data_IF_745437890793
#
_entry.id   IF_745437890793
#
_cell.length_a   1.000
_cell.length_b   1.000
_cell.length_c   1.000
_cell.angle_alpha   90.00
_cell.angle_beta   90.00
_cell.angle_gamma   90.00
#
_symmetry.space_group_name_H-M   'P 1'
#
loop_
_entity.id
_entity.type
_entity.pdbx_description
1 polymer ?
#
# COMPACT_ATOMS: atom_id res chain seq x y z
N UNK A 1 -9.11 -56.16 39.93
CA UNK A 1 -9.51 -56.78 38.45
C UNK A 1 -10.56 -55.97 38.83
N UNK A 2 -11.58 -54.72 39.08
CA UNK A 2 -12.34 -53.83 38.99
C UNK A 2 -11.91 -52.63 38.20
N UNK A 3 -10.72 -52.60 38.12
CA UNK A 3 -10.34 -50.64 37.56
C UNK A 3 -10.13 -50.75 36.15
N UNK A 4 -10.06 -51.91 35.38
CA UNK A 4 -10.22 -51.96 34.20
C UNK A 4 -11.41 -52.23 33.12
N UNK A 5 -12.63 -52.12 33.30
CA UNK A 5 -13.99 -51.93 32.95
C UNK A 5 -14.54 -50.61 32.64
N UNK A 6 -14.05 -50.04 33.60
CA UNK A 6 -14.27 -48.02 33.37
C UNK A 6 -13.63 -47.58 32.06
N UNK A 7 -12.51 -47.48 31.20
CA UNK A 7 -12.23 -47.14 30.40
C UNK A 7 -12.74 -47.63 29.46
N UNK A 8 -14.08 -48.67 29.20
CA UNK A 8 -14.22 -49.08 27.80
C UNK A 8 -15.46 -48.57 27.26
N UNK A 9 -16.29 -47.47 28.41
CA UNK A 9 -17.39 -46.87 28.26
C UNK A 9 -17.72 -45.57 27.47
N UNK A 10 -16.45 -44.96 27.56
CA UNK A 10 -16.09 -43.85 27.09
C UNK A 10 -15.42 -43.77 25.55
N UNK A 11 -16.73 -43.83 24.57
CA UNK A 11 -16.10 -43.48 23.03
C UNK A 11 -16.66 -44.30 22.36
N UNK A 12 -18.19 -44.67 22.39
CA UNK A 12 -18.88 -45.07 21.15
C UNK A 12 -20.32 -44.01 21.33
N UNK A 13 -19.77 -42.56 21.03
CA UNK A 13 -21.37 -41.78 20.69
C UNK A 13 -20.58 -42.35 19.17
N UNK A 14 -21.74 -43.28 18.47
CA UNK A 14 -21.66 -43.11 17.65
C UNK A 14 -22.11 -41.80 17.03
N UNK A 15 -21.87 -41.09 16.12
CA UNK A 15 -21.78 -39.75 15.57
C UNK A 15 -22.87 -39.86 15.15
N UNK A 16 -24.27 -39.55 15.80
CA UNK A 16 -25.56 -39.34 15.26
C UNK A 16 -25.07 -38.37 13.90
N UNK A 17 -25.68 -38.91 12.45
CA UNK A 17 -25.20 -38.26 11.46
C UNK A 17 -26.09 -36.79 11.12
N UNK A 18 -25.32 -35.41 11.55
CA UNK A 18 -26.10 -34.65 11.72
C UNK A 18 -27.04 -34.41 10.47
N UNK A 19 -28.69 -33.90 10.57
CA UNK A 19 -29.38 -34.12 9.50
C UNK A 19 -28.87 -33.01 8.09
N UNK A 20 -29.52 -32.90 6.77
CA UNK A 20 -29.10 -32.24 5.81
C UNK A 20 -28.90 -31.16 5.80
N UNK A 21 -29.82 -30.63 6.74
CA UNK A 21 -30.04 -29.03 6.87
C UNK A 21 -28.81 -28.40 7.63
N UNK A 22 -28.24 -28.99 8.67
CA UNK A 22 -27.09 -28.48 9.44
C UNK A 22 -25.94 -28.72 8.95
N UNK A 23 -25.72 -29.84 7.93
CA UNK A 23 -24.54 -30.23 7.08
C UNK A 23 -23.92 -29.53 5.84
N UNK A 24 -25.41 -29.54 4.87
CA UNK A 24 -25.25 -29.44 3.91
C UNK A 24 -25.10 -30.76 2.86
N UNK A 25 -24.76 -30.22 1.46
CA UNK A 25 -24.61 -31.76 0.53
C UNK A 25 -23.39 -32.12 0.47
N UNK A 26 -22.37 -31.37 0.75
CA UNK A 26 -20.73 -31.73 1.46
C UNK A 26 -20.45 -32.03 2.50
N UNK A 27 -21.07 -32.19 3.32
CA UNK A 27 -20.84 -32.61 4.71
C UNK A 27 -19.32 -32.69 5.40
N UNK A 28 -19.45 -31.25 5.42
CA UNK A 28 -17.42 -31.17 5.61
C UNK A 28 -17.33 -31.21 7.45
N UNK A 29 -16.20 -31.90 7.94
CA UNK A 29 -15.79 -31.64 9.18
C UNK A 29 -15.44 -29.97 9.39
N UNK A 30 -15.51 -29.56 10.29
CA UNK A 30 -15.26 -28.21 10.80
C UNK A 30 -13.98 -27.91 10.14
N UNK A 31 -12.53 -28.13 10.32
CA UNK A 31 -11.02 -28.11 9.94
C UNK A 31 -11.20 -27.82 8.43
N UNK A 32 -12.26 -29.03 7.92
CA UNK A 32 -12.44 -28.71 6.43
C UNK A 32 -13.25 -27.38 5.81
N UNK A 33 -14.25 -27.26 6.82
CA UNK A 33 -15.19 -25.65 6.48
C UNK A 33 -14.32 -24.82 6.46
N UNK A 34 -13.45 -24.97 7.45
CA UNK A 34 -12.44 -23.60 8.12
C UNK A 34 -11.63 -23.57 7.02
N UNK A 35 -10.80 -24.12 5.85
CA UNK A 35 -9.89 -24.44 5.06
C UNK A 35 -10.36 -23.91 3.67
N UNK A 36 -11.68 -24.26 3.61
CA UNK A 36 -12.80 -24.01 2.41
C UNK A 36 -13.19 -22.21 2.54
N UNK A 37 -13.76 -22.09 3.97
CA UNK A 37 -13.66 -20.41 4.12
C UNK A 37 -12.60 -19.53 4.02
N UNK A 38 -11.58 -19.89 4.34
CA UNK A 38 -10.07 -18.92 3.59
C UNK A 38 -9.81 -19.29 2.22
N UNK A 39 -9.80 -20.24 1.78
CA UNK A 39 -10.01 -20.30 0.08
C UNK A 39 -10.92 -19.14 -0.32
N UNK A 40 -12.15 -19.35 0.10
CA UNK A 40 -13.32 -18.66 -0.68
C UNK A 40 -12.66 -16.93 -0.69
N UNK A 41 -12.35 -16.75 0.95
CA UNK A 41 -12.32 -15.45 1.36
C UNK A 41 -10.70 -15.13 0.56
N UNK A 42 -9.91 -15.77 0.31
CA UNK A 42 -8.57 -15.38 -0.55
C UNK A 42 -9.14 -15.34 -1.73
N UNK A 43 -9.60 -15.87 -2.75
CA UNK A 43 -10.11 -15.97 -3.87
C UNK A 43 -10.60 -14.19 -4.22
N UNK A 44 -11.39 -13.72 -3.27
CA UNK A 44 -12.11 -12.64 -3.17
C UNK A 44 -10.75 -11.29 -2.71
N UNK A 45 -10.12 -12.07 -2.29
CA UNK A 45 -8.86 -10.98 -1.53
C UNK A 45 -7.89 -10.75 -3.36
N UNK A 46 -7.82 -11.69 -3.39
CA UNK A 46 -7.42 -11.76 -5.22
C UNK A 46 -7.68 -10.89 -6.21
N UNK A 47 -9.30 -11.47 -5.80
CA UNK A 47 -10.16 -10.15 -6.98
C UNK A 47 -9.85 -8.95 -6.57
N UNK A 48 -9.90 -8.34 -5.37
CA UNK A 48 -9.48 -6.88 -4.87
C UNK A 48 -8.57 -6.77 -5.15
N UNK A 49 -7.03 -7.33 -4.97
CA UNK A 49 -6.03 -6.68 -5.01
C UNK A 49 -5.48 -6.60 -6.76
N UNK A 50 -6.21 -7.85 -7.44
CA UNK A 50 -5.06 -7.82 -8.42
C UNK A 50 -6.04 -7.05 -9.23
N UNK A 51 -7.75 -7.36 -9.93
CA UNK A 51 -8.68 -6.66 -10.36
C UNK A 51 -9.13 -5.43 -10.02
N UNK A 52 -9.57 -5.10 -8.85
CA UNK A 52 -10.03 -3.58 -8.87
C UNK A 52 -8.57 -2.89 -8.57
N UNK A 53 -7.41 -3.29 -7.69
CA UNK A 53 -6.62 -2.30 -6.94
C UNK A 53 -5.71 -2.19 -8.30
N UNK A 54 -4.84 -2.56 -8.81
CA UNK A 54 -3.62 -3.00 -9.34
C UNK A 54 -3.84 -2.69 -11.12
N UNK A 55 -4.79 -3.79 -11.47
CA UNK A 55 -5.68 -3.68 -12.89
C UNK A 55 -6.64 -2.30 -13.31
N UNK A 56 -7.74 -2.50 -12.17
CA UNK A 56 -8.97 -1.48 -12.70
C UNK A 56 -8.29 -0.09 -12.14
N UNK A 57 -8.39 0.41 -10.98
CA UNK A 57 -7.35 1.75 -10.40
C UNK A 57 -5.86 2.07 -11.03
N UNK A 58 -5.34 1.61 -10.24
CA UNK A 58 -3.74 2.06 -11.32
C UNK A 58 -3.30 1.39 -12.64
N UNK A 59 -3.65 1.06 -12.90
CA UNK A 59 -3.81 0.64 -14.29
C UNK A 59 -2.27 -0.40 -14.30
N UNK A 60 -1.08 -1.07 -13.32
CA UNK A 60 -0.20 -1.66 -13.65
C UNK A 60 -0.06 -2.85 -14.18
N UNK A 61 -1.19 -3.09 -14.75
CA UNK A 61 -1.10 -4.79 -15.26
C UNK A 61 -2.25 -4.78 -16.61
N UNK A 62 -2.21 -5.57 -17.71
CA UNK A 62 -3.08 -5.88 -18.23
C UNK A 62 -3.50 -7.56 -18.18
N UNK A 63 -4.61 -7.88 -17.93
CA UNK A 63 -5.44 -8.94 -17.23
C UNK A 63 -6.48 -9.77 -18.90
N UNK A 64 -6.16 -11.06 -19.09
CA UNK A 64 -6.96 -11.26 -20.06
C UNK A 64 -8.27 -11.23 -20.10
N UNK A 65 -9.72 -11.32 -20.64
CA UNK A 65 -10.46 -11.10 -20.94
C UNK A 65 -11.40 -12.01 -19.73
N UNK A 66 -10.49 -13.59 -20.19
CA UNK A 66 -11.58 -14.55 -19.13
C UNK A 66 -11.08 -14.21 -17.63
N UNK A 67 -10.09 -13.69 -17.40
CA UNK A 67 -10.04 -13.86 -15.91
C UNK A 67 -10.75 -12.20 -15.54
N UNK A 68 -10.52 -11.30 -16.20
CA UNK A 68 -11.65 -9.86 -15.96
C UNK A 68 -12.84 -9.98 -15.83
N UNK A 69 -13.30 -11.37 -16.20
CA UNK A 69 -14.89 -11.49 -16.49
C UNK A 69 -15.23 -12.08 -15.16
N UNK A 70 -14.15 -13.74 -14.57
CA UNK A 70 -14.31 -14.32 -13.51
C UNK A 70 -14.06 -13.50 -12.34
N UNK A 71 -13.64 -12.42 -12.08
CA UNK A 71 -13.44 -11.61 -11.17
C UNK A 71 -14.32 -10.74 -10.72
N UNK A 72 -14.99 -10.18 -12.08
CA UNK A 72 -16.17 -9.09 -11.87
C UNK A 72 -17.72 -10.22 -11.25
N UNK A 73 -17.65 -11.39 -11.83
CA UNK A 73 -18.78 -12.44 -11.21
C UNK A 73 -17.98 -12.59 -9.90
N UNK A 74 -16.73 -12.97 -9.78
CA UNK A 74 -16.92 -13.39 -7.90
C UNK A 74 -16.97 -12.37 -7.15
N UNK A 75 -16.37 -10.60 -7.62
CA UNK A 75 -16.39 -9.92 -6.70
C UNK A 75 -17.90 -8.92 -6.63
N UNK A 76 -18.96 -9.21 -7.48
CA UNK A 76 -20.64 -9.30 -7.28
C UNK A 76 -21.11 -10.40 -6.75
N UNK A 77 -20.49 -11.60 -6.26
CA UNK A 77 -21.28 -12.18 -5.40
C UNK A 77 -20.71 -12.38 -3.83
N UNK A 78 -19.54 -11.70 -3.61
CA UNK A 78 -18.54 -11.80 -2.60
C UNK A 78 -18.86 -10.71 -1.78
N UNK A 79 -18.60 -9.53 -2.54
CA UNK A 79 -18.88 -8.38 -2.30
C UNK A 79 -20.08 -7.13 -2.37
N UNK A 80 -20.49 -7.57 -3.49
CA UNK A 80 -21.53 -6.91 -3.94
C UNK A 80 -20.96 -5.53 -4.51
N UNK A 81 -19.60 -5.15 -4.30
CA UNK A 81 -19.34 -3.71 -5.17
C UNK A 81 -19.15 -3.63 -6.69
N UNK A 82 -19.45 -3.14 -6.90
CA UNK A 82 -19.30 -2.43 -8.82
C UNK A 82 -17.93 -1.50 -9.00
N UNK A 83 -17.80 -2.21 -9.59
CA UNK A 83 -16.09 -2.13 -10.22
C UNK A 83 -15.73 -0.82 -10.49
N UNK A 84 -17.03 0.33 -11.19
CA UNK A 84 -16.76 1.67 -11.25
C UNK A 84 -16.97 2.56 -9.82
N UNK A 85 -17.66 2.06 -9.41
CA UNK A 85 -17.82 2.94 -8.06
C UNK A 85 -16.45 2.94 -7.22
N UNK A 86 -15.80 1.43 -6.88
CA UNK A 86 -14.79 1.27 -5.83
C UNK A 86 -13.08 1.93 -6.78
N UNK A 87 -13.49 1.66 -7.99
CA UNK A 87 -12.12 1.96 -8.69
C UNK A 87 -12.42 4.12 -8.96
N UNK A 88 -13.33 4.95 -8.61
CA UNK A 88 -13.34 6.25 -8.83
C UNK A 88 -12.90 6.45 -6.91
N UNK A 89 -13.66 5.86 -6.43
CA UNK A 89 -13.53 6.59 -4.79
C UNK A 89 -11.83 6.06 -5.06
N UNK A 90 -11.17 4.76 -4.98
CA UNK A 90 -9.88 4.97 -4.51
C UNK A 90 -8.87 5.44 -4.87
N UNK A 91 -9.52 6.22 -6.99
CA UNK A 91 -8.57 6.93 -6.93
C UNK A 91 -8.70 8.23 -6.59
N UNK A 92 -10.33 8.82 -6.30
CA UNK A 92 -10.28 10.06 -5.74
C UNK A 92 -9.50 10.14 -4.52
N UNK A 93 -9.34 9.13 -3.34
CA UNK A 93 -8.66 9.01 -2.45
C UNK A 93 -7.08 9.12 -2.79
N UNK A 94 -6.76 8.45 -3.09
CA UNK A 94 -5.34 8.77 -4.15
C UNK A 94 -4.44 10.29 -4.89
N UNK A 95 -6.30 11.11 -5.00
CA UNK A 95 -5.81 12.24 -5.63
C UNK A 95 -6.12 13.06 -4.52
N UNK A 96 -6.84 13.17 -4.00
CA UNK A 96 -7.14 14.38 -2.69
C UNK A 96 -6.91 13.51 -1.31
N UNK A 97 -5.68 12.59 -1.49
CA UNK A 97 -5.44 12.11 0.45
C UNK A 97 -4.97 13.00 0.95
N UNK A 98 -5.93 12.95 2.38
CA UNK A 98 -5.83 13.70 3.47
C UNK A 98 -6.32 15.04 3.55
N UNK A 99 -7.13 15.25 2.53
CA UNK A 99 -7.61 16.82 2.59
C UNK A 99 -9.13 16.46 3.10
N UNK A 100 -10.09 17.45 2.76
CA UNK A 100 -11.85 17.07 3.27
C UNK A 100 -12.23 16.62 2.16
N UNK A 101 -11.70 16.35 0.68
CA UNK A 101 -12.37 15.57 -0.21
C UNK A 101 -12.01 14.07 0.04
N UNK A 102 -10.79 13.71 0.57
CA UNK A 102 -10.45 12.38 1.01
C UNK A 102 -11.63 11.73 1.49
N UNK A 103 -12.26 10.62 0.99
CA UNK A 103 -13.52 10.01 1.08
C UNK A 103 -13.34 9.39 2.35
N UNK A 104 -12.39 8.67 2.97
CA UNK A 104 -11.93 7.89 4.43
C UNK A 104 -10.48 8.49 4.99
N UNK A 105 -9.84 9.65 4.82
CA UNK A 105 -9.16 10.25 5.72
C UNK A 105 -9.22 10.09 7.34
N UNK A 106 -8.37 9.26 7.78
CA UNK A 106 -8.50 9.04 8.64
C UNK A 106 -7.92 10.54 9.86
N UNK A 107 -7.01 10.85 9.15
CA UNK A 107 -6.17 12.53 9.56
C UNK A 107 -7.60 13.48 9.62
N UNK A 108 -8.59 13.37 8.78
CA UNK A 108 -9.60 14.53 8.87
C UNK A 108 -10.52 13.97 9.45
N UNK A 109 -11.46 12.50 8.78
CA UNK A 109 -12.60 12.03 9.52
C UNK A 109 -12.39 11.67 11.22
N UNK A 110 -11.04 11.01 11.35
CA UNK A 110 -10.62 10.66 12.33
C UNK A 110 -10.56 9.07 12.17
N UNK A 111 -9.17 8.31 13.17
CA UNK A 111 -9.30 6.51 13.23
C UNK A 111 -10.38 6.22 13.22
N UNK A 112 -10.86 6.60 14.93
CA UNK A 112 -12.05 5.33 15.13
C UNK A 112 -13.24 5.71 13.98
N UNK A 113 -13.77 6.94 13.53
CA UNK A 113 -14.70 6.93 12.56
C UNK A 113 -14.45 5.85 11.25
N UNK A 114 -13.25 6.23 10.49
CA UNK A 114 -12.97 4.90 9.39
C UNK A 114 -12.96 3.53 9.80
N UNK A 115 -11.90 3.21 11.17
CA UNK A 115 -12.51 2.05 11.67
C UNK A 115 -13.34 1.38 11.53
N UNK A 116 -14.13 2.30 12.08
CA UNK A 116 -15.90 1.72 12.45
C UNK A 116 -16.60 2.10 11.15
N UNK A 117 -16.79 2.72 10.73
CA UNK A 117 -17.60 3.38 9.67
C UNK A 117 -16.91 3.47 8.36
N UNK A 118 -15.94 2.16 7.69
CA UNK A 118 -15.36 2.11 6.61
C UNK A 118 -16.18 1.90 5.27
N UNK A 119 -16.90 0.96 5.77
CA UNK A 119 -18.05 0.72 4.53
C UNK A 119 -19.03 1.32 4.22
N UNK A 120 -19.66 2.63 5.50
CA UNK A 120 -20.33 3.42 5.51
C UNK A 120 -20.16 4.46 4.70
N UNK A 121 -18.83 4.88 4.81
CA UNK A 121 -17.80 6.11 4.22
C UNK A 121 -17.75 5.53 2.54
N UNK A 122 -17.54 4.44 2.29
CA UNK A 122 -17.04 3.88 0.85
C UNK A 122 -19.13 4.23 0.17
N UNK A 123 -19.87 3.33 0.93
CA UNK A 123 -21.48 3.34 0.50
C UNK A 123 -21.68 4.84 0.15
N UNK A 124 -21.77 6.15 0.90
CA UNK A 124 -22.01 6.70 0.57
C UNK A 124 -20.98 8.02 -0.11
N UNK A 125 -19.78 7.90 -0.23
CA UNK A 125 -19.10 8.13 -1.92
C UNK A 125 -19.58 7.68 -3.01
N UNK A 126 -20.05 6.37 -2.66
CA UNK A 126 -20.65 5.72 -4.33
C UNK A 126 -22.00 6.33 -5.10
N UNK A 127 -22.52 7.60 -4.46
CA UNK A 127 -23.50 7.99 -4.84
C UNK A 127 -23.32 9.56 -4.97
N UNK A 128 -21.55 9.81 -4.85
CA UNK A 128 -21.38 11.12 -5.39
C UNK A 128 -20.97 10.86 -7.06
N UNK A 129 -21.76 11.46 -7.79
CA UNK A 129 -22.05 11.58 -9.24
C UNK A 129 -20.53 12.23 -9.93
N UNK A 130 -20.24 13.52 -9.16
CA UNK A 130 -18.76 13.65 -9.82
C UNK A 130 -18.07 12.84 -9.16
N UNK A 131 -17.77 11.98 -8.08
CA UNK A 131 -16.43 11.33 -8.05
C UNK A 131 -16.57 10.13 -8.87
N UNK A 132 -17.72 9.74 -9.41
CA UNK A 132 -17.68 8.77 -10.23
C UNK A 132 -17.59 9.27 -11.78
N UNK A 133 -18.26 10.42 -12.44
CA UNK A 133 -18.03 11.52 -13.16
C UNK A 133 -16.28 11.13 -13.62
N UNK A 134 -15.83 12.03 -12.78
CA UNK A 134 -14.34 12.60 -12.41
C UNK A 134 -13.43 11.05 -12.62
N UNK A 135 -13.50 10.26 -11.66
CA UNK A 135 -12.44 9.45 -11.20
C UNK A 135 -12.96 7.75 -11.81
N UNK A 136 -14.00 7.99 -12.09
CA UNK A 136 -14.35 6.23 -12.65
C UNK A 136 -14.32 6.00 -13.73
N UNK A 137 -13.71 6.69 -14.88
CA UNK A 137 -13.25 6.90 -16.37
C UNK A 137 -12.63 5.40 -16.69
N UNK A 138 -13.21 4.87 -17.77
CA UNK A 138 -12.15 3.60 -18.56
C UNK A 138 -12.39 2.56 -17.16
N UNK A 139 -13.60 2.63 -17.12
CA UNK A 139 -14.16 1.37 -16.38
C UNK A 139 -15.17 0.61 -16.84
N UNK A 140 -15.68 -0.69 -16.93
CA UNK A 140 -16.33 -1.66 -17.69
C UNK A 140 -17.91 -0.91 -17.58
N UNK A 141 -18.34 -0.68 -18.76
CA UNK A 141 -19.32 -0.58 -18.93
C UNK A 141 -20.73 -1.29 -20.32
N UNK A 142 -20.66 -2.79 -19.75
CA UNK A 142 -21.18 -3.68 -20.95
C UNK A 142 -22.54 -4.12 -20.17
N UNK A 143 -22.57 -4.83 -20.89
CA UNK A 143 -24.48 -5.28 -20.95
C UNK A 143 -24.48 -6.09 -19.29
N UNK A 144 -23.51 -6.78 -19.38
CA UNK A 144 -23.21 -7.50 -18.21
C UNK A 144 -23.29 -6.60 -16.88
N UNK A 145 -22.39 -5.59 -17.32
CA UNK A 145 -22.27 -4.35 -15.89
C UNK A 145 -23.86 -3.67 -15.91
N UNK A 146 -24.13 -3.04 -16.85
CA UNK A 146 -25.54 -2.71 -16.72
C UNK A 146 -26.98 -2.84 -16.80
N UNK A 147 -26.93 -4.32 -16.47
CA UNK A 147 -27.89 -5.39 -16.52
C UNK A 147 -28.09 -6.65 -15.34
N UNK A 148 -27.07 -6.53 -15.37
CA UNK A 148 -26.92 -7.48 -13.68
C UNK A 148 -26.04 -7.03 -12.49
N UNK A 149 -24.38 -6.67 -13.05
CA UNK A 149 -23.79 -6.27 -11.41
C UNK A 149 -24.49 -4.71 -11.29
N UNK A 150 -24.37 -3.95 -11.74
CA UNK A 150 -25.40 -2.70 -11.16
C UNK A 150 -26.33 -2.45 -10.77
N UNK A 151 -27.44 -3.38 -11.61
CA UNK A 151 -28.68 -3.39 -11.38
C UNK A 151 -29.17 -4.17 -10.04
N UNK A 152 -28.62 -5.32 -9.88
CA UNK A 152 -28.86 -6.35 -8.80
C UNK A 152 -27.73 -6.58 -7.60
N UNK A 153 -26.57 -5.44 -6.96
CA UNK A 153 -26.17 -5.83 -6.34
C UNK A 153 -25.83 -6.30 -5.11
N UNK A 154 -27.28 -6.68 -4.09
CA UNK A 154 -27.88 -7.24 -3.65
C UNK A 154 -27.59 -9.23 -4.11
N UNK A 155 -28.12 -9.15 -5.15
CA UNK A 155 -28.23 -10.58 -5.97
C UNK A 155 -27.34 -11.67 -6.13
N UNK A 156 -25.65 -11.11 -6.05
CA UNK A 156 -25.06 -11.81 -6.35
C UNK A 156 -24.54 -12.04 -4.95
N UNK A 157 -24.60 -11.26 -3.81
CA UNK A 157 -24.79 -11.48 -2.43
C UNK A 157 -25.28 -13.06 -1.86
N UNK A 158 -26.96 -12.32 -2.24
CA UNK A 158 -27.58 -13.36 -2.34
C UNK A 158 -27.47 -14.55 -2.66
N UNK A 159 -27.47 -14.75 -3.93
CA UNK A 159 -26.65 -16.08 -4.61
C UNK A 159 -25.43 -16.67 -3.92
N UNK A 160 -24.51 -15.72 -3.62
CA UNK A 160 -23.27 -16.72 -2.91
C UNK A 160 -24.25 -17.11 -1.15
N UNK A 161 -24.91 -16.26 -0.65
CA UNK A 161 -25.72 -17.27 0.59
C UNK A 161 -26.19 -18.64 0.51
N UNK A 162 -26.80 -18.25 -0.98
CA UNK A 162 -27.66 -19.76 -1.55
C UNK A 162 -26.98 -20.78 -1.48
N UNK A 163 -25.56 -20.34 -2.37
CA UNK A 163 -24.94 -21.90 -2.47
C UNK A 163 -24.08 -21.91 -1.24
N UNK A 164 -23.44 -21.24 -0.53
CA UNK A 164 -23.04 -21.68 0.87
C UNK A 164 -23.75 -22.43 1.97
N UNK A 165 -25.09 -21.68 1.89
CA UNK A 165 -26.52 -22.79 2.99
C UNK A 165 -26.31 -23.50 1.92
N UNK A 166 -26.57 -24.35 0.54
CA UNK A 166 -26.73 -25.45 0.49
C UNK A 166 -25.53 -26.71 0.35
N UNK A 167 -24.46 -26.14 -0.27
CA UNK A 167 -23.39 -26.79 0.39
C UNK A 167 -22.58 -26.98 1.68
N UNK A 168 -22.78 -25.50 2.71
CA UNK A 168 -22.92 -26.11 4.14
C UNK A 168 -23.36 -26.46 5.18
N UNK A 169 -25.02 -26.41 4.55
CA UNK A 169 -26.36 -26.19 5.52
C UNK A 169 -25.92 -24.97 6.11
N UNK A 170 -26.41 -25.22 7.80
CA UNK A 170 -26.89 -24.00 9.00
C UNK A 170 -25.19 -23.22 9.08
N UNK A 171 -24.36 -24.12 8.67
CA UNK A 171 -22.51 -23.32 9.12
C UNK A 171 -22.34 -22.75 7.81
N UNK A 172 -23.04 -22.84 6.48
CA UNK A 172 -23.00 -22.03 5.54
C UNK A 172 -23.40 -20.48 5.55
N UNK A 173 -24.22 -20.30 6.76
CA UNK A 173 -24.12 -18.69 6.90
C UNK A 173 -23.12 -18.33 7.83
N UNK A 174 -21.89 -19.07 8.17
CA UNK A 174 -20.94 -18.39 8.84
C UNK A 174 -19.61 -18.02 7.76
N UNK A 175 -19.72 -19.08 6.94
CA UNK A 175 -19.06 -19.16 5.24
C UNK A 175 -19.20 -17.94 4.98
N UNK A 176 -20.29 -17.86 4.66
CA UNK A 176 -21.23 -16.41 4.22
C UNK A 176 -20.47 -15.22 4.79
N UNK A 177 -20.90 -15.33 5.98
CA UNK A 177 -20.63 -13.75 6.94
C UNK A 177 -19.27 -13.61 6.96
N UNK A 178 -18.23 -14.58 7.16
CA UNK A 178 -16.98 -14.73 7.02
C UNK A 178 -16.26 -14.01 5.69
N UNK A 179 -17.29 -14.02 4.41
CA UNK A 179 -16.83 -13.99 3.04
C UNK A 179 -17.12 -12.26 3.34
N UNK A 180 -18.45 -12.16 3.43
CA UNK A 180 -18.98 -10.28 3.16
C UNK A 180 -17.57 -9.94 4.18
N UNK A 181 -17.82 -9.97 5.71
CA UNK A 181 -17.73 -8.56 6.64
C UNK A 181 -15.45 -8.99 6.08
N UNK A 182 -14.95 -9.97 5.43
CA UNK A 182 -13.73 -10.10 5.58
C UNK A 182 -13.00 -8.55 4.78
N UNK A 183 -13.38 -7.46 3.81
CA UNK A 183 -12.88 -6.67 2.74
C UNK A 183 -13.64 -5.39 3.51
N UNK A 184 -14.71 -5.41 3.79
CA UNK A 184 -15.23 -4.26 4.63
C UNK A 184 -14.44 -4.35 6.10
N UNK A 185 -14.07 -4.91 6.40
CA UNK A 185 -12.87 -4.85 8.17
C UNK A 185 -12.05 -4.62 7.77
N UNK A 186 -11.06 -5.30 6.94
CA UNK A 186 -9.91 -5.30 6.36
C UNK A 186 -9.21 -3.84 5.43
N UNK A 187 -9.73 -4.01 4.41
CA UNK A 187 -9.56 -2.99 3.34
C UNK A 187 -10.28 -2.29 3.98
N UNK A 188 -11.42 -1.83 4.58
CA UNK A 188 -11.97 -0.29 4.33
C UNK A 188 -12.01 0.70 5.71
N UNK A 189 -11.56 -1.05 6.91
CA UNK A 189 -11.97 -0.44 8.06
C UNK A 189 -10.03 -0.23 8.17
N UNK A 190 -9.22 -1.25 8.24
CA UNK A 190 -7.81 -1.53 8.80
C UNK A 190 -7.33 -0.54 8.11
N UNK A 191 -7.07 -0.98 6.97
CA UNK A 191 -6.36 -0.28 5.42
C UNK A 191 -6.20 1.12 5.65
N UNK A 192 -7.68 1.29 5.13
CA UNK A 192 -7.90 2.99 4.74
C UNK A 192 -7.47 3.80 6.32
N UNK A 193 -7.66 3.20 7.45
CA UNK A 193 -7.76 3.58 8.87
C UNK A 193 -6.62 3.68 9.29
N UNK A 194 -5.85 2.31 9.78
CA UNK A 194 -4.41 1.89 10.50
C UNK A 194 -3.24 2.37 9.33
N UNK A 195 -3.45 1.93 8.61
CA UNK A 195 -2.63 2.38 7.37
C UNK A 195 -1.95 3.26 7.02
N UNK A 196 -3.12 4.39 7.34
CA UNK A 196 -2.50 6.12 7.67
C UNK A 196 -1.87 6.71 8.99
N UNK A 197 -2.34 5.83 9.87
CA UNK A 197 -2.07 6.23 11.19
C UNK A 197 -1.20 5.86 12.52
N UNK A 198 -0.54 3.95 11.62
CA UNK A 198 0.71 3.36 12.54
C UNK A 198 1.17 2.47 11.85
N UNK A 199 2.45 2.27 11.59
CA UNK A 199 3.47 1.63 10.91
C UNK A 199 4.84 2.55 10.72
N UNK A 200 5.75 1.45 9.89
CA UNK A 200 6.59 2.13 9.38
C UNK A 200 6.50 2.06 8.14
N UNK A 201 7.70 3.26 7.52
CA UNK A 201 7.49 4.10 6.29
C UNK A 201 9.02 3.71 5.57
N UNK A 202 8.90 2.86 4.32
CA UNK A 202 10.09 3.23 3.30
C UNK A 202 10.54 4.03 3.01
N UNK A 203 9.26 5.07 3.00
CA UNK A 203 9.60 6.53 2.10
C UNK A 203 8.71 7.59 2.94
N UNK A 204 9.43 8.38 2.28
CA UNK A 204 8.53 10.11 2.84
C UNK A 204 7.21 10.36 1.19
N UNK A 205 6.28 9.87 1.60
CA UNK A 205 5.31 10.80 0.03
C UNK A 205 4.67 11.73 1.11
N UNK A 206 4.14 12.24 0.19
CA UNK A 206 2.93 14.01 1.00
C UNK A 206 1.93 13.18 2.37
N UNK A 207 1.34 12.03 1.88
CA UNK A 207 0.40 11.49 2.63
C UNK A 207 1.02 10.52 3.70
N UNK A 208 0.20 10.33 4.75
CA UNK A 208 0.77 9.80 6.27
C UNK A 208 0.72 7.84 5.97
N UNK A 209 0.45 7.71 4.74
CA UNK A 209 -0.02 6.03 4.44
C UNK A 209 1.97 5.71 5.14
N UNK A 210 1.42 4.54 6.23
CA UNK A 210 2.25 3.34 6.40
C UNK A 210 2.25 1.92 6.15
N UNK A 211 3.24 0.96 5.96
CA UNK A 211 3.34 -0.53 5.87
C UNK A 211 2.66 -0.51 7.01
N UNK A 212 2.36 -1.42 7.47
CA UNK A 212 1.39 -1.67 9.28
C UNK A 212 2.44 -2.98 9.04
N UNK A 213 2.81 -3.71 8.13
CA UNK A 213 3.05 -5.05 8.64
C UNK A 213 4.06 -5.62 7.04
N UNK A 214 5.40 -6.47 7.13
CA UNK A 214 5.88 -6.85 5.94
C UNK A 214 5.35 -8.19 5.04
N UNK A 215 4.53 -8.37 5.38
CA UNK A 215 3.59 -9.23 5.26
C UNK A 215 2.50 -9.57 4.56
N UNK A 216 2.56 -9.31 3.44
CA UNK A 216 1.40 -8.58 2.37
C UNK A 216 0.30 -10.14 2.23
N UNK A 217 -0.54 -10.38 3.24
CA UNK A 217 -1.42 -11.86 2.78
C UNK A 217 -2.48 -12.18 3.47
N UNK A 218 -3.05 -10.64 4.41
CA UNK A 218 -4.20 -10.98 5.08
C UNK A 218 -5.35 -9.91 3.72
N UNK A 219 -4.62 -8.78 3.39
CA UNK A 219 -5.34 -7.79 2.32
C UNK A 219 -4.65 -7.99 0.81
N UNK A 220 -3.46 -9.20 0.73
CA UNK A 220 -3.10 -8.98 -0.56
C UNK A 220 -2.12 -8.15 -0.63
N UNK A 221 -1.40 -7.84 -0.04
CA UNK A 221 -0.22 -7.01 -0.02
C UNK A 221 -0.69 -5.42 0.15
N UNK A 222 -1.71 -5.15 0.44
CA UNK A 222 -2.19 -3.87 0.89
C UNK A 222 -1.24 -3.08 2.38
N UNK A 223 -1.04 -4.06 3.23
CA UNK A 223 -0.26 -4.01 4.41
C UNK A 223 0.90 -3.53 4.03
N UNK A 224 1.42 -3.58 3.10
CA UNK A 224 2.55 -2.81 2.51
C UNK A 224 2.12 -0.87 1.91
N UNK A 225 1.46 -0.40 2.32
CA UNK A 225 0.38 1.06 2.05
C UNK A 225 1.08 1.74 1.30
N UNK A 226 2.45 2.60 2.90
CA UNK A 226 3.67 3.61 2.14
C UNK A 226 3.80 3.28 0.67
N UNK A 227 4.77 1.96 0.33
CA UNK A 227 5.37 1.60 -0.38
C UNK A 227 4.14 1.70 -1.73
N UNK A 228 3.18 1.71 -1.53
CA UNK A 228 1.82 1.89 -2.71
C UNK A 228 1.62 3.08 -2.95
N UNK A 229 1.41 4.05 -1.25
CA UNK A 229 1.14 5.32 -1.89
C UNK A 229 1.99 5.99 -2.70
N UNK A 230 3.69 5.49 -2.05
CA UNK A 230 4.55 5.97 -3.34
C UNK A 230 4.62 5.71 -4.17
N UNK A 231 4.55 4.73 -5.04
CA UNK A 231 4.62 4.04 -6.25
C UNK A 231 3.05 3.21 -6.30
N UNK A 232 2.19 4.23 -6.90
CA UNK A 232 0.97 3.79 -6.99
C UNK A 232 0.46 2.93 -8.20
N UNK A 233 1.54 3.14 -9.35
CA UNK A 233 1.45 2.55 -10.49
C UNK A 233 2.18 1.32 -10.66
N UNK A 234 2.26 1.09 -9.27
CA UNK A 234 3.55 -0.31 -9.53
C UNK A 234 2.39 -1.72 -9.08
N UNK A 235 2.62 -2.11 -10.37
CA UNK A 235 1.88 -4.17 -9.67
C UNK A 235 2.31 -4.70 -8.80
N UNK A 236 3.74 -4.32 -7.94
CA UNK A 236 4.32 -4.85 -6.95
C UNK A 236 4.45 -4.18 -5.76
N UNK A 237 3.69 -3.89 -5.01
CA UNK A 237 4.06 -3.40 -3.76
C UNK A 237 5.45 -3.43 -2.77
N UNK A 238 6.01 -4.73 -3.04
CA UNK A 238 7.12 -5.42 -1.81
C UNK A 238 8.05 -4.28 -2.49
N UNK A 239 9.23 -3.80 -1.49
CA UNK A 239 10.50 -3.28 -2.51
C UNK A 239 11.24 -3.31 -1.17
N UNK A 240 11.42 -4.01 -0.51
CA UNK A 240 12.57 -4.63 0.30
C UNK A 240 12.58 -6.20 0.51
N UNK A 241 13.92 -6.69 0.19
CA UNK A 241 14.03 -8.34 0.49
C UNK A 241 13.28 -8.78 1.57
N UNK A 242 12.58 -8.13 2.50
CA UNK A 242 11.73 -8.99 3.65
C UNK A 242 10.46 -8.51 3.63
N UNK A 243 10.05 -7.99 2.68
CA UNK A 243 8.66 -7.74 2.52
C UNK A 243 8.00 -8.56 1.35
N UNK A 244 6.89 -9.11 1.70
CA UNK A 244 6.24 -10.45 1.26
C UNK A 244 4.77 -10.05 0.55
N UNK A 245 4.18 -9.99 -0.59
CA UNK A 245 3.45 -9.35 -1.51
C UNK A 245 2.35 -10.85 -2.40
N UNK A 246 1.65 -11.15 -1.60
CA UNK A 246 0.87 -11.85 -2.30
C UNK A 246 0.04 -11.67 -2.91
N UNK A 247 -0.53 -10.72 -3.53
CA UNK A 247 -1.30 -10.18 -5.16
C UNK A 247 -0.10 -10.47 -6.22
N UNK A 248 1.09 -10.02 -5.63
CA UNK A 248 2.32 -10.03 -6.57
C UNK A 248 2.63 -11.37 -7.08
N UNK A 249 2.42 -12.37 -5.77
CA UNK A 249 2.92 -14.02 -6.38
C UNK A 249 1.72 -14.23 -7.35
N UNK A 250 0.89 -13.66 -7.23
CA UNK A 250 -0.64 -14.26 -8.05
C UNK A 250 -0.84 -12.95 -9.20
N UNK A 251 0.28 -12.22 -9.19
CA UNK A 251 0.24 -11.33 -10.48
C UNK A 251 1.53 -12.19 -11.45
N UNK A 252 2.42 -12.75 -10.95
CA UNK A 252 3.79 -13.67 -11.44
C UNK A 252 3.07 -14.77 -11.74
N UNK A 253 2.33 -16.02 -10.76
CA UNK A 253 1.33 -16.84 -11.53
C UNK A 253 0.61 -16.76 -12.89
N UNK A 254 -0.40 -15.55 -13.25
CA UNK A 254 -0.92 -15.30 -13.94
C UNK A 254 0.06 -14.91 -15.03
N UNK A 255 1.08 -13.97 -15.27
CA UNK A 255 2.12 -13.79 -15.92
C UNK A 255 2.39 -14.89 -16.58
N UNK A 256 2.60 -15.76 -15.74
CA UNK A 256 3.60 -17.46 -16.44
C UNK A 256 2.76 -18.24 -17.20
N UNK A 257 1.10 -17.83 -16.85
CA UNK A 257 0.40 -18.66 -17.87
C UNK A 257 -0.30 -17.94 -18.31
N UNK A 258 0.11 -16.57 -19.50
CA UNK A 258 -0.28 -15.58 -20.01
C UNK A 258 -1.79 -15.16 -19.84
N UNK A 259 -2.17 -14.73 -18.91
CA UNK A 259 -3.43 -14.40 -18.55
C UNK A 259 -3.41 -13.07 -17.69
N UNK A 260 -1.88 -12.90 -17.50
CA UNK A 260 -1.69 -10.99 -16.93
C UNK A 260 -0.32 -10.72 -17.83
N UNK A 261 -0.11 -9.53 -18.16
CA UNK A 261 1.03 -8.64 -18.35
C UNK A 261 1.40 -7.76 -17.38
N UNK A 262 2.32 -7.56 -17.33
CA UNK A 262 2.90 -6.59 -16.13
C UNK A 262 3.20 -5.24 -16.63
N UNK A 263 2.37 -4.12 -16.66
CA UNK A 263 2.98 -2.75 -17.31
C UNK A 263 4.13 -2.19 -16.39
N UNK A 264 3.94 -1.69 -15.03
CA UNK A 264 4.98 -0.94 -14.26
C UNK A 264 5.41 -1.79 -13.10
N UNK A 265 6.32 -1.64 -12.74
CA UNK A 265 6.67 -1.73 -11.42
C UNK A 265 7.70 -0.80 -10.90
N UNK A 266 7.81 -0.47 -9.31
CA UNK A 266 8.69 0.39 -8.40
C UNK A 266 9.66 0.54 -9.34
N UNK A 267 10.13 1.63 -9.89
CA UNK A 267 11.77 1.86 -10.54
C UNK A 267 13.37 1.16 -9.59
N UNK A 268 13.74 0.54 -10.20
CA UNK A 268 15.14 0.24 -9.76
C UNK A 268 16.03 1.15 -10.03
N UNK A 269 16.88 1.60 -8.77
CA UNK A 269 18.11 2.19 -9.40
C UNK A 269 19.26 1.56 -10.00
N UNK A 270 19.76 2.24 -10.94
CA UNK A 270 21.19 1.87 -11.52
C UNK A 270 22.11 2.97 -11.17
N UNK A 271 22.76 2.04 -10.86
CA UNK A 271 24.40 2.89 -10.90
C UNK A 271 25.66 2.52 -11.50
N UNK A 272 26.27 3.67 -12.02
CA UNK A 272 27.26 3.16 -13.14
C UNK A 272 28.88 3.28 -12.44
N UNK A 273 29.48 2.60 -11.48
CA UNK A 273 30.46 2.96 -10.61
C UNK A 273 31.45 3.49 -12.03
N UNK A 274 32.32 4.90 -11.14
CA UNK A 274 33.24 5.40 -12.27
C UNK A 274 32.49 6.45 -12.92
N UNK A 275 31.35 7.12 -13.05
CA UNK A 275 30.39 7.55 -13.66
C UNK A 275 30.41 9.00 -13.14
N UNK A 276 30.89 9.89 -13.54
CA UNK A 276 31.51 11.55 -12.88
C UNK A 276 30.70 12.35 -14.03
N UNK A 277 30.08 11.90 -14.73
CA UNK A 277 29.28 13.25 -15.71
C UNK A 277 28.14 13.03 -15.14
N UNK A 278 27.58 14.55 -14.69
CA UNK A 278 26.16 14.99 -14.87
C UNK A 278 25.68 15.32 -16.04
N UNK A 279 24.49 14.33 -17.00
CA UNK A 279 24.02 14.23 -17.96
C UNK A 279 22.52 14.31 -17.64
N UNK A 280 21.95 14.14 -18.87
CA UNK A 280 20.24 13.95 -18.72
C UNK A 280 19.86 12.97 -18.43
N UNK A 281 20.61 11.69 -18.43
CA UNK A 281 20.43 10.06 -18.51
C UNK A 281 20.39 10.48 -16.81
N UNK A 282 21.44 11.04 -16.09
CA UNK A 282 21.66 10.98 -14.62
C UNK A 282 20.70 11.84 -14.20
N UNK A 283 20.37 12.90 -14.56
CA UNK A 283 19.09 13.34 -13.91
C UNK A 283 17.82 12.87 -14.08
N UNK A 284 17.12 12.42 -15.09
CA UNK A 284 16.23 11.72 -15.65
C UNK A 284 16.53 10.30 -14.31
N UNK A 285 17.29 9.90 -13.87
CA UNK A 285 17.66 8.71 -13.15
C UNK A 285 17.31 8.91 -11.82
N UNK A 286 17.54 10.16 -11.22
CA UNK A 286 17.87 10.73 -10.37
C UNK A 286 15.89 11.08 -9.69
N UNK A 287 15.01 11.81 -10.98
CA UNK A 287 13.83 12.55 -10.97
C UNK A 287 13.13 10.73 -10.62
N UNK A 288 13.16 9.31 -11.61
CA UNK A 288 12.57 8.66 -11.75
C UNK A 288 12.78 8.03 -9.94
N UNK A 289 13.93 7.81 -9.09
CA UNK A 289 14.13 7.12 -8.05
C UNK A 289 14.46 8.31 -6.87
N UNK A 290 13.75 9.10 -7.27
CA UNK A 290 13.97 10.55 -6.24
C UNK A 290 13.51 10.14 -4.64
N UNK A 291 12.24 8.99 -4.70
CA UNK A 291 11.85 8.51 -3.28
C UNK A 291 13.17 7.44 -2.68
N UNK A 292 13.91 6.51 -3.45
CA UNK A 292 14.86 5.96 -3.20
C UNK A 292 15.53 6.70 -2.34
N UNK A 293 16.23 8.08 -3.08
CA UNK A 293 17.24 9.00 -3.25
C UNK A 293 17.12 9.87 -1.73
N UNK A 294 15.74 9.82 -2.03
CA UNK A 294 15.48 10.50 -0.42
C UNK A 294 15.47 9.79 1.14
N UNK A 295 15.04 8.46 0.56
CA UNK A 295 15.16 7.47 1.60
C UNK A 295 16.93 7.06 1.87
N UNK A 296 18.05 7.36 0.91
CA UNK A 296 19.19 7.31 1.22
C UNK A 296 19.89 8.33 1.90
N UNK A 297 19.31 9.39 1.15
CA UNK A 297 19.69 10.48 1.93
C UNK A 297 19.89 10.39 4.03
N UNK A 298 18.60 10.66 4.36
CA UNK A 298 18.15 10.06 5.71
C UNK A 298 19.11 9.03 5.76
N UNK A 299 19.60 7.93 5.16
CA UNK A 299 20.19 6.78 5.73
C UNK A 299 21.61 6.96 5.93
N UNK A 300 22.50 8.23 4.55
CA UNK A 300 24.11 8.38 5.03
C UNK A 300 24.16 10.07 5.10
N UNK A 301 23.24 10.81 5.39
CA UNK A 301 23.76 12.34 5.59
C UNK A 301 22.79 12.30 6.89
N UNK A 302 21.40 12.21 7.09
CA UNK A 302 21.20 12.44 8.18
C UNK A 302 21.46 12.12 9.57
N UNK A 303 21.64 10.61 9.00
CA UNK A 303 21.40 9.19 10.08
C UNK A 303 22.95 9.62 10.98
N UNK A 304 24.60 9.69 10.41
CA UNK A 304 25.42 10.19 10.68
C UNK A 304 25.54 10.90 11.58
N UNK A 305 25.37 12.34 10.94
CA UNK A 305 25.58 13.20 11.38
C UNK A 305 24.68 13.62 12.71
N UNK A 306 23.33 13.03 13.02
CA UNK A 306 22.78 13.06 13.84
C UNK A 306 23.94 12.46 15.14
N UNK A 307 23.89 11.10 14.43
CA UNK A 307 24.95 10.92 15.25
C UNK A 307 26.02 11.24 15.98
N UNK A 308 26.82 12.31 15.44
CA UNK A 308 27.49 12.85 15.65
C UNK A 308 27.61 13.82 16.53
N UNK A 309 26.33 14.68 16.36
CA UNK A 309 25.92 15.65 17.24
C UNK A 309 25.41 15.14 18.87
N UNK A 310 24.78 13.96 18.59
CA UNK A 310 24.31 13.05 19.70
C UNK A 310 25.33 13.05 20.62
N UNK A 311 26.58 12.70 20.00
CA UNK A 311 28.10 12.61 20.80
C UNK A 311 28.80 13.54 21.59
N UNK A 312 28.23 14.71 20.86
CA UNK A 312 28.63 16.05 21.52
C UNK A 312 27.86 16.58 22.54
N UNK A 313 26.59 16.59 22.77
CA UNK A 313 25.55 16.89 22.75
C UNK A 313 25.30 16.78 24.40
N UNK A 314 25.50 17.64 25.66
CA UNK A 314 24.72 17.88 26.83
C UNK A 314 23.88 17.10 27.27
N UNK A 315 23.31 16.13 28.48
CA UNK A 315 22.60 15.93 28.70
C UNK A 315 21.13 16.37 28.51
N UNK A 316 21.20 17.68 28.76
CA UNK A 316 20.15 18.70 28.74
C UNK A 316 19.47 18.92 27.13
N UNK A 317 20.61 18.58 26.15
CA UNK A 317 20.38 19.20 24.56
C UNK A 317 19.84 17.58 24.66
N UNK A 318 20.27 16.74 24.82
CA UNK A 318 20.40 14.88 24.65
C UNK A 318 18.98 14.86 24.13
N UNK A 319 17.86 14.85 24.58
CA UNK A 319 16.88 14.73 24.72
C UNK A 319 15.61 15.64 23.65
N UNK A 320 16.46 16.64 23.03
CA UNK A 320 15.92 17.51 21.89
C UNK A 320 16.38 16.77 20.51
N UNK A 321 17.66 15.73 20.42
CA UNK A 321 17.98 15.00 19.48
C UNK A 321 17.12 13.45 19.18
N UNK A 322 16.64 13.16 20.35
CA UNK A 322 15.39 11.78 20.39
C UNK A 322 14.52 11.92 19.34
N UNK A 323 14.78 11.06 18.49
CA UNK A 323 13.80 10.77 17.25
C UNK A 323 14.75 12.09 16.05
N UNK A 324 15.45 12.51 16.00
CA UNK A 324 15.85 13.93 15.10
C UNK A 324 16.07 12.90 13.80
N UNK A 325 16.77 11.55 13.52
CA UNK A 325 16.73 11.23 12.64
C UNK A 325 15.15 11.09 11.69
N UNK A 326 14.31 11.22 12.65
CA UNK A 326 12.93 11.09 11.87
C UNK A 326 12.80 12.16 11.49
N UNK A 327 12.39 12.87 12.66
CA UNK A 327 11.74 14.53 12.38
C UNK A 327 12.71 15.21 11.16
N UNK A 328 14.29 15.26 10.96
CA UNK A 328 14.82 15.79 10.25
C UNK A 328 14.56 15.33 8.58
N UNK A 329 13.96 14.02 8.33
CA UNK A 329 13.46 13.25 7.35
C UNK A 329 12.33 13.50 6.96
N UNK A 330 11.38 13.46 8.00
CA UNK A 330 9.97 13.84 7.62
C UNK A 330 9.22 14.40 6.67
N UNK A 331 8.37 14.51 5.73
CA UNK A 331 7.48 15.33 4.72
C UNK A 331 7.18 16.71 5.72
N UNK A 332 7.48 17.93 4.78
CA UNK A 332 7.17 18.96 5.76
C UNK A 332 5.67 19.03 5.63
N UNK A 333 4.86 18.79 4.95
CA UNK A 333 3.06 18.71 5.46
C UNK A 333 2.81 17.62 6.08
N UNK A 334 3.79 17.06 6.57
CA UNK A 334 2.73 16.14 7.58
C UNK A 334 4.05 16.21 9.24
N UNK A 335 3.89 17.19 9.27
CA UNK A 335 4.50 17.93 10.49
C UNK A 335 4.02 18.80 11.38
N UNK A 336 3.53 18.47 12.54
CA UNK A 336 2.74 19.37 13.52
C UNK A 336 3.18 19.92 14.14
N UNK A 337 3.02 21.33 14.55
CA UNK A 337 3.57 22.49 15.65
C UNK A 337 4.67 22.42 16.10
N UNK A 338 4.76 21.39 16.92
CA UNK A 338 5.50 20.91 18.27
C UNK A 338 6.44 20.46 17.89
N UNK A 339 6.25 19.79 16.53
CA UNK A 339 7.23 18.88 16.04
C UNK A 339 8.49 20.06 15.07
N UNK A 340 7.39 21.25 14.65
CA UNK A 340 8.45 21.91 13.71
C UNK A 340 9.16 23.10 14.95
N UNK A 341 8.42 23.13 16.09
CA UNK A 341 9.62 24.08 17.02
C UNK A 341 10.45 23.50 17.21
N UNK A 342 10.61 21.71 17.71
CA UNK A 342 11.97 20.65 17.98
C UNK A 342 12.38 21.06 16.61
N UNK A 343 12.37 20.63 15.61
CA UNK A 343 13.43 21.00 14.43
C UNK A 343 13.93 22.16 14.53
N UNK A 344 13.47 23.39 14.58
CA UNK A 344 13.66 24.61 14.80
C UNK A 344 15.03 24.67 15.85
N UNK A 345 14.93 23.93 17.00
CA UNK A 345 15.32 24.22 18.22
C UNK A 345 16.75 23.27 17.93
N UNK A 346 16.60 22.00 17.36
CA UNK A 346 17.57 21.03 16.99
C UNK A 346 18.58 21.93 15.81
N UNK A 347 18.24 22.79 14.76
CA UNK A 347 18.57 23.59 13.71
C UNK A 347 19.43 24.65 13.83
N UNK A 348 19.14 25.00 15.35
CA UNK A 348 19.53 26.75 16.50
C UNK A 348 21.35 26.01 17.03
N UNK A 349 20.75 24.70 17.43
CA UNK A 349 22.15 24.15 17.86
C UNK A 349 23.20 23.67 17.34
N UNK A 350 23.07 23.62 15.99
CA UNK A 350 23.86 22.77 15.29
C UNK A 350 23.64 23.54 13.94
N UNK A 351 24.61 23.93 13.13
CA UNK A 351 25.06 24.97 11.71
C UNK A 351 24.77 23.40 11.24
N UNK A 352 25.42 22.81 11.27
CA UNK A 352 25.20 21.75 10.18
C UNK A 352 24.16 20.97 9.89
N UNK A 353 23.39 20.77 11.42
CA UNK A 353 22.00 19.74 11.03
C UNK A 353 21.36 20.52 10.30
N UNK A 354 21.76 22.35 10.37
CA UNK A 354 20.54 23.39 9.28
C UNK A 354 21.03 23.30 8.00
N UNK A 355 22.26 22.99 7.41
CA UNK A 355 23.05 22.74 6.70
C UNK A 355 22.51 21.47 5.80
N UNK A 356 22.43 20.37 5.83
CA UNK A 356 21.74 19.63 5.43
C UNK A 356 20.65 18.93 5.37
N UNK A 357 19.48 19.93 6.60
CA UNK A 357 18.21 19.96 6.14
C UNK A 357 17.51 20.98 5.49
N UNK A 358 18.23 22.13 4.70
CA UNK A 358 17.86 22.93 3.91
C UNK A 358 18.24 22.30 2.24
N UNK A 359 19.77 21.85 2.57
CA UNK A 359 20.14 20.77 1.41
C UNK A 359 19.07 19.69 1.05
N UNK A 360 18.83 19.00 2.15
CA UNK A 360 17.60 18.51 1.88
C UNK A 360 15.94 18.61 1.36
N UNK A 361 15.63 20.10 1.92
CA UNK A 361 14.34 20.72 1.47
C UNK A 361 14.68 20.87 -0.43
N UNK A 362 15.61 21.87 -0.49
CA UNK A 362 16.69 21.91 -1.74
C UNK A 362 16.30 21.45 -3.00
N UNK A 363 16.65 19.84 -2.35
CA UNK A 363 16.33 18.86 -3.22
C UNK A 363 15.50 18.48 -3.64
N UNK A 364 14.17 18.45 -2.25
CA UNK A 364 12.56 18.15 -3.03
C UNK A 364 12.11 19.54 -4.02
N UNK A 365 13.01 20.61 -3.61
CA UNK A 365 12.02 21.46 -4.54
C UNK A 365 12.24 20.95 -5.96
N UNK A 366 13.40 20.68 -6.28
CA UNK A 366 13.96 20.62 -7.86
C UNK A 366 12.81 19.64 -8.62
N UNK A 367 12.60 18.02 -7.71
CA UNK A 367 11.19 17.18 -8.01
C UNK A 367 9.78 18.26 -7.87
N UNK A 368 9.47 19.19 -7.62
CA UNK A 368 8.66 19.74 -7.00
C UNK A 368 7.91 20.49 -8.62
N UNK A 369 9.17 20.89 -8.87
CA UNK A 369 9.47 22.02 -10.20
C UNK A 369 9.35 21.44 -11.37
N UNK A 370 7.90 19.98 -11.84
CA UNK A 370 8.07 19.01 -12.70
C UNK A 370 7.75 19.67 -13.76
N UNK A 371 6.79 20.93 -13.65
CA UNK A 371 6.83 21.70 -14.46
C UNK A 371 7.75 22.11 -15.63
N UNK A 372 9.04 22.38 -15.11
CA UNK A 372 10.63 22.91 -15.66
C UNK A 372 10.55 21.52 -16.73
N UNK A 373 11.59 22.62 -18.29
CA UNK A 373 12.09 21.23 -19.12
C UNK A 373 13.07 20.77 -18.35
N UNK A 374 13.42 19.11 -19.16
CA UNK A 374 14.19 18.44 -18.15
C UNK A 374 15.89 19.32 -18.20
N UNK A 375 16.15 20.13 -18.89
CA UNK A 375 17.77 21.23 -19.29
C UNK A 375 17.60 21.83 -17.84
N UNK A 376 16.79 22.33 -17.34
CA UNK A 376 16.72 23.11 -16.09
C UNK A 376 16.64 22.26 -14.63
N UNK A 377 16.04 21.01 -15.04
CA UNK A 377 16.32 20.42 -13.88
C UNK A 377 17.49 19.71 -13.33
N UNK A 378 18.26 19.31 -14.90
CA UNK A 378 19.67 18.59 -15.20
C UNK A 378 20.54 20.11 -14.32
N UNK A 379 20.13 21.49 -14.52
CA UNK A 379 21.66 22.85 -13.94
C UNK A 379 21.31 22.64 -12.74
N UNK A 380 19.80 22.48 -12.42
CA UNK A 380 19.47 22.42 -10.78
C UNK A 380 20.12 21.60 -9.99
N UNK A 381 19.92 20.05 -10.36
CA UNK A 381 21.02 19.50 -10.00
C UNK A 381 22.05 19.20 -9.70
N UNK A 382 22.79 20.37 -10.80
CA UNK A 382 24.37 20.37 -11.18
C UNK A 382 24.62 21.76 -9.82
N UNK A 383 23.91 22.78 -9.77
CA UNK A 383 23.75 23.47 -8.54
C UNK A 383 23.79 23.04 -7.55
N UNK A 384 23.39 21.89 -7.13
CA UNK A 384 22.73 21.35 -5.97
C UNK A 384 23.91 20.48 -5.73
N UNK A 385 24.59 19.44 -6.57
CA UNK A 385 25.74 18.52 -6.00
C UNK A 385 26.72 19.68 -5.62
N UNK A 386 26.72 21.03 -6.89
CA UNK A 386 28.25 21.48 -6.46
C UNK A 386 28.08 22.46 -4.84
N UNK A 387 26.75 22.84 -4.39
CA UNK A 387 26.91 23.39 -3.31
C UNK A 387 26.69 22.43 -2.18
N UNK A 388 26.44 21.00 -2.51
CA UNK A 388 26.71 20.28 -1.33
C UNK A 388 28.04 19.57 -0.90
N UNK A 389 29.13 19.38 -2.37
CA UNK A 389 30.51 19.52 -1.99
C UNK A 389 31.17 20.85 -1.60
N UNK A 390 30.75 22.07 -1.67
CA UNK A 390 31.07 23.10 -1.11
C UNK A 390 31.15 23.21 0.71
N UNK A 391 29.92 22.61 1.00
CA UNK A 391 29.35 22.22 2.30
C UNK A 391 30.39 22.17 3.42
N UNK A 392 31.38 21.42 2.99
CA UNK A 392 32.62 20.86 4.05
C UNK A 392 32.18 20.12 4.99
N UNK A 393 30.68 19.44 4.79
CA UNK A 393 30.09 18.28 5.26
C UNK A 393 30.41 17.05 4.55
N UNK A 394 31.10 16.10 5.14
CA UNK A 394 31.97 14.88 4.37
C UNK A 394 30.83 14.14 3.44
N UNK A 395 29.86 13.47 5.16
CA UNK A 395 28.38 12.83 4.39
C UNK A 395 27.69 13.29 3.50
N UNK A 396 27.83 14.60 3.31
CA UNK A 396 26.78 15.33 2.07
C UNK A 396 27.60 15.48 0.75
N UNK A 397 29.24 15.63 0.60
CA UNK A 397 29.89 15.53 -0.05
C UNK A 397 29.47 14.05 -1.09
N UNK A 398 29.79 12.86 0.08
CA UNK A 398 29.72 11.78 -0.47
C UNK A 398 28.53 11.17 -0.91
N UNK A 399 27.59 11.54 -0.60
CA UNK A 399 26.21 11.43 -1.11
C UNK A 399 26.01 11.97 -2.53
N UNK A 400 26.36 13.75 -2.73
CA UNK A 400 26.46 14.36 -3.85
C UNK A 400 27.18 13.39 -4.61
N UNK A 401 28.80 12.91 -4.67
CA UNK A 401 28.95 11.47 -5.72
C UNK A 401 28.06 10.86 -5.68
N UNK A 402 27.89 10.34 -5.26
CA UNK A 402 26.94 8.93 -5.39
C UNK A 402 25.39 9.48 -6.55
N UNK A 403 25.63 10.75 -6.33
CA UNK A 403 24.43 10.92 -7.37
C UNK A 403 24.41 11.14 -8.58
N UNK A 404 25.87 11.36 -8.80
CA UNK A 404 26.52 11.45 -10.22
C UNK A 404 26.60 9.94 -10.81
N UNK A 405 26.63 9.02 -10.23
CA UNK A 405 26.58 7.47 -10.40
C UNK A 405 25.39 7.25 -11.17
N UNK A 406 24.17 7.87 -11.20
CA UNK A 406 22.84 7.34 -11.01
C UNK A 406 23.09 7.04 -13.23
N UNK A 407 22.30 6.28 -13.24
CA UNK A 407 21.82 5.92 -15.53
C UNK A 407 20.26 5.30 -15.06
N UNK A 408 19.68 5.40 -16.06
CA UNK A 408 18.64 5.21 -16.26
C UNK A 408 18.82 3.41 -16.92
N UNK A 409 19.85 3.29 -17.08
CA UNK A 409 19.70 1.47 -17.66
C UNK A 409 21.25 1.06 -17.14
N UNK A 410 20.76 -0.31 -16.58
CA UNK A 410 22.12 -1.18 -16.23
C UNK A 410 22.82 -1.14 -16.91
N UNK A 411 24.23 -1.13 -16.30
CA UNK A 411 25.63 -0.88 -17.18
C UNK A 411 25.05 -2.77 -17.98
N UNK A 412 25.66 -2.38 -19.11
CA UNK A 412 25.80 -3.99 -19.66
C UNK A 412 27.05 -4.65 -19.43
N UNK A 413 26.28 -5.73 -19.11
CA UNK A 413 27.26 -6.55 -18.07
C UNK A 413 28.48 -7.09 -19.77
#
# INVERSE_FOLDING_TARGET
>A
MVMRHFVRIAFSLQEVPLPMWYNGFLDLPVWQLIVVTLVLTHITIVAVTVYLHRYSAHRSLELNPALKHFFRFWLWMTTGMNTREWTAIHRKHHAKCETAEDPHSPVVKGLGTVMRKGAELYAEEAKNEDTLRIYGKNCPDDWIERNIYSRFPIGGVSLMLIIDVLLFGALGLTVWAVQMIWIPFWAAGVINGLGHAVGYRNFECRDAATNLVPWGIIVGGEELHNNHHTYPNSAKLSVKRWEFDMGWAWIRLFSMLGLAKVQRVAPIAHRVPGKGILDMDTAMAILNNRFQIMAQYRKLVIGPLVKQELAKADESVRHQFRRAKRLLSREPSLLQDKQQVRIEAMLAHSQALKVIYEKRLALQLIWARTSANGHDMLEAIKHWIHDAEASGIQSLRDFAEQLKTYSLRPVAA
#
